data_IF_220736195133
#
_entry.id   IF_220736195133
#
_cell.length_a   1.000
_cell.length_b   1.000
_cell.length_c   1.000
_cell.angle_alpha   90.00
_cell.angle_beta   90.00
_cell.angle_gamma   90.00
#
_symmetry.space_group_name_H-M   'P 1'
#
loop_
_entity.id
_entity.type
_entity.pdbx_description
1 polymer ?
#
# COMPACT_ATOMS: atom_id res chain seq x y z
N UNK A 1 4.96 13.87 -0.03
CA UNK A 1 6.34 13.51 0.43
C UNK A 1 7.17 13.40 -1.10
N UNK A 2 8.26 13.68 -1.44
CA UNK A 2 8.49 12.85 -2.18
C UNK A 2 8.28 11.93 -3.37
N UNK A 3 8.94 10.78 -1.85
CA UNK A 3 8.61 9.55 -2.66
C UNK A 3 7.73 9.17 -3.43
N UNK A 4 6.33 9.55 -2.81
CA UNK A 4 5.13 9.47 -2.72
C UNK A 4 4.75 9.78 -4.06
N UNK A 5 4.89 11.12 -4.74
CA UNK A 5 4.76 11.72 -5.75
C UNK A 5 5.60 11.14 -7.01
N UNK A 6 6.51 10.55 -6.74
CA UNK A 6 7.52 10.00 -7.62
C UNK A 6 6.51 8.67 -8.28
N UNK A 7 6.31 7.82 -7.16
CA UNK A 7 5.64 6.34 -7.49
C UNK A 7 4.60 6.10 -7.61
N UNK A 8 3.58 6.92 -7.03
CA UNK A 8 2.29 7.06 -7.03
C UNK A 8 1.64 6.71 -8.58
N UNK A 9 2.08 7.20 -9.88
CA UNK A 9 1.11 6.71 -10.97
C UNK A 9 1.59 5.20 -10.92
N UNK A 10 3.14 4.68 -10.98
CA UNK A 10 3.34 3.52 -11.52
C UNK A 10 2.79 2.45 -10.51
N UNK A 11 2.25 2.93 -8.96
CA UNK A 11 1.67 1.82 -7.83
C UNK A 11 -0.21 1.35 -8.31
N UNK A 12 -0.46 2.69 -8.90
CA UNK A 12 -1.49 2.82 -9.23
C UNK A 12 -2.37 2.18 -10.51
N UNK A 13 -0.79 1.84 -11.25
CA UNK A 13 -1.23 1.28 -12.30
C UNK A 13 -1.21 -0.60 -12.26
N UNK A 14 -0.87 -1.24 -10.59
CA UNK A 14 -0.96 -2.49 -10.67
C UNK A 14 -2.60 -2.74 -10.24
N UNK A 15 -2.56 -3.99 -10.38
CA UNK A 15 -4.12 -4.58 -10.58
C UNK A 15 -4.93 -5.06 -9.17
N UNK A 16 -4.39 -4.52 -8.50
CA UNK A 16 -5.52 -4.49 -6.96
C UNK A 16 -4.84 -3.08 -6.40
N UNK A 17 -4.26 -2.11 -6.98
CA UNK A 17 -4.30 -0.98 -6.16
C UNK A 17 -5.00 0.27 -6.31
N UNK A 18 -5.63 0.74 -5.24
CA UNK A 18 -7.11 1.71 -5.32
C UNK A 18 -6.48 3.43 -4.68
N UNK A 19 -5.38 3.08 -4.30
CA UNK A 19 -4.84 4.54 -3.72
C UNK A 19 -3.55 4.29 -2.98
N UNK A 20 -2.64 5.70 -2.86
CA UNK A 20 -1.19 5.72 -2.68
C UNK A 20 -1.24 6.36 -1.39
N UNK A 21 -0.83 6.51 -0.50
CA UNK A 21 -0.93 7.40 0.88
C UNK A 21 0.41 7.46 1.76
N UNK A 22 0.21 8.90 2.32
CA UNK A 22 1.88 8.28 3.33
C UNK A 22 0.75 8.40 4.96
N UNK A 23 1.60 7.60 5.52
CA UNK A 23 0.36 7.70 7.11
C UNK A 23 1.38 6.29 8.21
N UNK A 24 0.71 6.21 9.09
CA UNK A 24 1.23 5.08 9.80
C UNK A 24 1.17 3.69 9.57
N UNK A 25 2.45 2.68 9.89
CA UNK A 25 1.95 1.30 9.73
C UNK A 25 1.05 0.95 10.41
N UNK A 26 -0.07 0.01 10.42
CA UNK A 26 -0.67 -0.75 10.47
C UNK A 26 -0.15 -2.01 11.20
N UNK A 27 -0.49 -2.73 12.38
CA UNK A 27 0.53 -3.73 12.69
C UNK A 27 -0.12 -4.59 13.43
N UNK A 28 -0.96 -5.71 13.00
CA UNK A 28 -1.92 -6.29 13.73
C UNK A 28 -3.20 -5.88 14.27
N UNK A 29 -3.72 -4.77 13.22
CA UNK A 29 -4.68 -3.68 13.86
C UNK A 29 -4.60 -2.58 14.37
N UNK A 30 -3.19 -2.33 14.91
CA UNK A 30 -2.64 -1.36 15.26
C UNK A 30 -2.20 -0.41 14.81
N UNK A 31 -2.26 0.90 15.26
CA UNK A 31 -1.17 1.85 14.56
C UNK A 31 -0.13 2.32 15.47
N UNK A 32 0.97 2.03 14.53
CA UNK A 32 2.34 2.22 15.43
C UNK A 32 2.70 3.78 15.19
N UNK A 33 3.89 3.76 15.63
CA UNK A 33 4.82 5.72 15.11
C UNK A 33 5.78 5.06 13.75
N UNK A 34 5.55 4.24 13.34
CA UNK A 34 6.06 4.01 11.69
C UNK A 34 5.59 5.10 10.48
N UNK A 35 6.41 5.86 10.11
CA UNK A 35 5.54 6.94 9.06
C UNK A 35 5.71 5.90 7.84
N UNK A 36 5.24 5.15 7.04
CA UNK A 36 4.89 4.43 5.86
C UNK A 36 4.49 5.44 4.69
N UNK A 37 4.85 4.56 3.67
CA UNK A 37 4.19 5.17 2.23
C UNK A 37 2.61 3.80 2.10
N UNK A 38 1.88 4.14 2.45
CA UNK A 38 0.34 3.42 2.79
C UNK A 38 0.27 3.16 1.21
N UNK A 39 -0.05 1.98 0.84
CA UNK A 39 -1.12 0.83 -0.63
C UNK A 39 -2.09 1.01 0.36
N UNK A 40 -2.86 1.09 -0.60
CA UNK A 40 -4.41 0.66 -0.70
C UNK A 40 -4.86 -0.34 -1.48
N UNK A 41 -5.57 -1.40 -1.42
CA UNK A 41 -5.54 -2.47 -2.00
C UNK A 41 -6.89 -3.25 -2.14
N UNK A 42 -8.20 -3.64 -3.22
CA UNK A 42 -9.00 -4.12 -2.67
C UNK A 42 -9.23 -5.87 -1.76
N UNK A 43 -7.81 -6.13 -1.70
CA UNK A 43 -7.53 -7.36 -1.49
C UNK A 43 -6.38 -7.94 -1.19
N UNK A 44 -5.68 -8.46 -0.19
CA UNK A 44 -4.45 -8.94 -0.20
C UNK A 44 -4.28 -10.30 -0.70
N UNK A 45 -4.00 -10.42 -2.16
CA UNK A 45 -3.50 -11.87 -2.76
C UNK A 45 -2.28 -12.21 -2.43
N UNK A 46 -2.23 -13.63 -1.71
CA UNK A 46 -0.99 -14.49 -2.00
C UNK A 46 -0.08 -13.86 -3.16
N UNK A 47 1.42 -13.83 -2.97
CA UNK A 47 2.28 -13.91 -4.15
C UNK A 47 2.44 -15.01 -5.39
N UNK A 48 2.05 -16.23 -4.95
CA UNK A 48 1.85 -17.13 -5.63
C UNK A 48 0.61 -17.32 -6.71
N UNK A 49 -0.39 -16.01 -6.85
CA UNK A 49 -1.04 -15.45 -7.29
C UNK A 49 -1.23 -14.36 -7.74
N UNK A 50 -0.42 -13.84 -7.86
CA UNK A 50 0.18 -12.06 -8.24
C UNK A 50 0.55 -12.57 -9.36
N UNK A 51 0.54 -11.81 -10.57
CA UNK A 51 1.55 -11.45 -11.66
C UNK A 51 2.92 -10.71 -10.99
N UNK A 52 4.30 -10.55 -11.10
CA UNK A 52 5.31 -10.15 -11.06
C UNK A 52 5.38 -8.74 -10.99
N UNK A 53 4.90 -8.14 -11.66
CA UNK A 53 4.47 -6.48 -12.45
C UNK A 53 3.44 -6.21 -11.26
N UNK A 54 2.83 -7.07 -10.84
CA UNK A 54 1.84 -6.80 -9.74
C UNK A 54 2.27 -6.34 -8.52
N UNK A 55 3.28 -6.79 -8.33
CA UNK A 55 3.83 -6.81 -6.90
C UNK A 55 4.41 -5.69 -6.48
N UNK A 56 3.67 -5.18 -5.62
CA UNK A 56 4.36 -4.12 -4.17
C UNK A 56 5.58 -4.12 -3.54
N UNK A 57 6.58 -3.33 -4.09
CA UNK A 57 8.03 -3.76 -3.01
C UNK A 57 7.71 -3.32 -1.46
N UNK A 58 7.93 -3.83 -0.81
CA UNK A 58 8.13 -3.94 0.34
C UNK A 58 8.94 -2.24 1.23
N UNK A 59 9.57 -1.59 0.19
CA UNK A 59 10.67 -0.68 0.42
C UNK A 59 10.41 -0.19 -0.80
N UNK A 60 10.16 1.55 -0.97
CA UNK A 60 11.10 2.18 -1.83
C UNK A 60 11.83 3.34 -1.86
N UNK A 61 12.71 3.76 -2.47
CA UNK A 61 13.91 4.55 -1.91
C UNK A 61 14.05 4.50 -0.13
N UNK A 62 13.92 3.58 0.56
CA UNK A 62 14.79 3.82 2.20
C UNK A 62 13.17 4.05 2.57
N UNK A 63 11.95 4.19 1.82
CA UNK A 63 10.50 4.05 3.12
C UNK A 63 9.93 2.77 2.80
N UNK A 64 9.44 2.42 3.85
CA UNK A 64 9.32 1.41 4.06
C UNK A 64 7.45 1.67 3.49
N UNK A 65 6.93 0.52 2.77
CA UNK A 65 5.66 0.03 2.29
C UNK A 65 4.94 -0.69 3.48
N UNK A 66 3.45 -0.34 3.65
CA UNK A 66 2.02 -1.13 4.47
C UNK A 66 0.75 -1.07 3.32
N UNK A 67 0.73 -2.34 2.95
CA UNK A 67 -0.25 -2.91 1.87
C UNK A 67 -1.16 -3.01 3.29
N UNK A 68 -2.36 -2.38 2.68
CA UNK A 68 -3.86 -1.99 3.62
C UNK A 68 -4.85 -2.34 2.67
N UNK A 69 -5.37 -3.14 2.74
CA UNK A 69 -7.23 -3.99 2.55
C UNK A 69 -8.19 -2.67 2.55
N UNK A 70 -8.56 -1.67 1.56
CA UNK A 70 -9.24 -1.23 1.98
C UNK A 70 -10.96 -2.02 2.82
N UNK A 71 -11.04 -1.75 4.00
CA UNK A 71 -12.28 -2.08 4.72
C UNK A 71 -13.45 -1.46 3.43
N UNK A 72 -14.48 -2.06 3.19
CA UNK A 72 -15.67 -1.40 2.96
C UNK A 72 -16.13 -0.35 4.06
N UNK A 73 -15.81 1.05 3.71
CA UNK A 73 -15.90 1.88 5.17
C UNK A 73 -17.61 1.99 4.88
N UNK A 74 -18.28 1.44 5.88
CA UNK A 74 -19.61 1.63 5.94
C UNK A 74 -19.78 3.24 6.57
N UNK A 75 -19.87 4.02 5.74
CA UNK A 75 -20.61 5.44 6.75
C UNK A 75 -21.70 5.22 6.97
N UNK A 76 -21.86 5.07 8.30
CA UNK A 76 -23.34 5.18 9.17
C UNK A 76 -23.63 7.09 8.75
#
# INVERSE_FOLDING_TARGET
MVVKEKHEEELLQKANVKGVGVGLRMRAGELTDEVVLVVMVTRKVPRAQLAPEDFVPSEIEGVPVDIQEIGHVRAG
#
